data_IF_204292134186
#
_entry.id   IF_204292134186
#
_cell.length_a   1.000
_cell.length_b   1.000
_cell.length_c   1.000
_cell.angle_alpha   90.00
_cell.angle_beta   90.00
_cell.angle_gamma   90.00
#
_symmetry.space_group_name_H-M   'P 1'
#
loop_
_entity.id
_entity.type
_entity.pdbx_description
1 polymer ?
#
# COMPACT_ATOMS: atom_id res chain seq x y z
N UNK A 1 -5.82 -27.34 -10.24
CA UNK A 1 -6.15 -26.36 -9.82
C UNK A 1 -5.68 -26.16 -8.17
N UNK A 2 -4.55 -24.63 -8.45
CA UNK A 2 -4.14 -24.25 -7.18
C UNK A 2 -5.29 -23.67 -6.70
N UNK A 3 -5.92 -23.81 -5.48
CA UNK A 3 -7.00 -23.42 -4.60
C UNK A 3 -5.98 -22.27 -3.39
N UNK A 4 -5.20 -21.99 -3.25
CA UNK A 4 -4.49 -21.59 -2.18
C UNK A 4 -2.89 -21.21 -2.61
N UNK A 5 -2.16 -20.00 -2.10
CA UNK A 5 -0.94 -19.50 -2.10
C UNK A 5 -0.64 -19.02 -0.87
N UNK A 6 0.58 -19.63 -0.50
CA UNK A 6 1.13 -18.97 0.45
C UNK A 6 2.28 -18.18 0.37
N UNK A 7 3.07 -17.00 0.70
CA UNK A 7 4.17 -16.59 0.95
C UNK A 7 5.16 -16.54 1.89
N UNK A 8 5.95 -16.68 1.96
CA UNK A 8 6.43 -16.43 3.47
C UNK A 8 7.86 -15.42 3.27
N UNK A 9 7.98 -14.62 2.53
CA UNK A 9 9.11 -13.64 2.24
C UNK A 9 8.92 -12.65 2.86
N UNK A 10 10.41 -12.60 3.70
CA UNK A 10 10.80 -11.45 4.77
C UNK A 10 10.87 -9.92 4.02
N UNK A 11 10.39 -8.95 4.23
CA UNK A 11 10.23 -7.85 3.04
C UNK A 11 11.83 -7.19 3.26
N UNK A 12 12.41 -7.03 2.20
CA UNK A 12 14.08 -6.27 2.06
C UNK A 12 13.20 -4.43 2.28
N UNK A 13 13.75 -3.74 3.43
CA UNK A 13 13.06 -2.44 3.92
C UNK A 13 13.68 -1.69 2.97
N UNK A 14 14.88 -1.68 2.30
CA UNK A 14 14.86 -0.63 1.84
C UNK A 14 14.56 -0.63 0.60
N UNK A 15 14.12 -1.90 -0.17
CA UNK A 15 13.54 -2.02 -1.72
C UNK A 15 11.68 -1.47 -1.17
N UNK A 16 11.44 -1.75 0.16
CA UNK A 16 10.42 -1.42 0.02
C UNK A 16 10.39 0.33 0.17
N UNK A 17 11.41 1.14 1.42
CA UNK A 17 11.26 2.52 1.30
C UNK A 17 11.50 3.09 -0.16
N UNK A 18 12.22 2.23 -1.25
CA UNK A 18 12.19 3.14 -2.42
C UNK A 18 11.12 2.58 -3.51
N UNK A 19 10.45 1.81 -3.24
CA UNK A 19 8.94 1.55 -3.98
C UNK A 19 7.84 2.46 -3.74
N UNK A 20 8.10 2.33 -1.88
CA UNK A 20 7.19 3.67 -1.39
C UNK A 20 7.53 4.89 -1.48
N UNK A 21 9.01 5.44 -1.81
CA UNK A 21 9.18 7.02 -2.48
C UNK A 21 8.89 7.08 -3.57
N UNK A 22 8.87 6.09 -4.72
CA UNK A 22 8.62 5.99 -6.36
C UNK A 22 6.69 6.29 -6.10
N UNK A 23 6.55 5.58 -5.46
CA UNK A 23 4.90 5.31 -5.19
C UNK A 23 4.11 6.86 -4.87
N UNK A 24 4.72 7.38 -3.71
CA UNK A 24 4.77 8.82 -3.15
C UNK A 24 4.67 9.89 -4.63
N UNK A 25 5.99 9.76 -5.23
CA UNK A 25 6.51 10.56 -6.33
C UNK A 25 5.19 10.49 -7.66
N UNK A 26 4.52 9.49 -8.19
CA UNK A 26 3.71 8.70 -8.69
C UNK A 26 2.50 9.34 -8.33
N UNK A 27 1.92 9.32 -7.22
CA UNK A 27 0.55 10.07 -6.69
C UNK A 27 1.08 11.85 -6.69
N UNK A 28 2.18 12.08 -6.38
CA UNK A 28 2.60 13.55 -6.10
C UNK A 28 2.77 14.43 -7.78
N UNK A 29 2.49 13.51 -8.43
CA UNK A 29 1.91 14.07 -10.00
C UNK A 29 0.95 14.76 -10.23
N UNK A 30 0.07 14.06 -9.31
CA UNK A 30 -1.27 14.30 -9.54
C UNK A 30 -2.04 15.19 -8.88
N UNK A 31 -1.50 15.65 -7.58
CA UNK A 31 -1.69 16.72 -6.72
C UNK A 31 -0.83 18.05 -6.54
N UNK A 32 0.62 17.88 -7.30
CA UNK A 32 1.39 19.12 -7.27
C UNK A 32 2.40 19.20 -6.03
N UNK A 33 3.06 20.05 -5.96
CA UNK A 33 4.01 20.07 -4.58
C UNK A 33 3.29 20.04 -3.58
N UNK A 34 2.53 20.10 -3.35
CA UNK A 34 1.54 20.74 -2.08
C UNK A 34 1.18 19.28 -1.31
N UNK A 35 1.60 18.48 -1.92
CA UNK A 35 1.08 16.91 -1.16
C UNK A 35 2.63 16.14 -1.20
N UNK A 36 3.69 16.49 -1.70
CA UNK A 36 4.93 16.30 -1.38
C UNK A 36 5.11 16.53 -0.01
N UNK A 37 4.79 18.22 0.29
CA UNK A 37 5.13 19.07 1.12
C UNK A 37 4.50 18.35 2.86
N UNK A 38 3.23 18.06 2.32
CA UNK A 38 2.33 17.38 3.19
C UNK A 38 2.77 15.93 3.74
N UNK A 39 3.41 15.09 2.61
CA UNK A 39 3.83 13.65 2.53
C UNK A 39 4.92 13.98 3.86
N UNK A 40 5.78 14.56 3.12
CA UNK A 40 7.24 14.66 4.07
C UNK A 40 6.83 15.33 5.81
N UNK A 41 6.05 16.24 5.39
CA UNK A 41 5.88 16.48 6.68
C UNK A 41 5.34 15.26 7.90
N UNK A 42 4.30 14.83 7.60
CA UNK A 42 3.78 13.93 8.53
C UNK A 42 4.35 12.66 8.59
N UNK A 43 4.86 12.23 7.65
CA UNK A 43 6.08 11.21 7.09
C UNK A 43 7.12 11.38 8.73
N UNK A 44 7.66 12.68 8.71
CA UNK A 44 8.60 12.83 9.67
C UNK A 44 8.37 12.77 11.01
N UNK A 45 6.77 13.86 11.01
CA UNK A 45 6.21 13.64 12.48
C UNK A 45 5.97 12.24 12.88
N UNK A 46 5.16 11.39 12.03
CA UNK A 46 5.19 9.81 12.47
C UNK A 46 6.17 8.87 12.98
N UNK A 47 7.38 9.16 11.95
CA UNK A 47 8.18 8.54 12.02
C UNK A 47 8.89 8.58 13.69
N UNK A 48 9.35 10.06 13.93
CA UNK A 48 9.88 10.92 15.29
C UNK A 48 8.84 10.57 16.29
N UNK A 49 7.51 10.31 16.59
CA UNK A 49 6.60 9.92 17.41
C UNK A 49 6.95 8.23 17.51
N UNK A 50 7.10 7.42 16.36
CA UNK A 50 7.74 6.30 16.73
C UNK A 50 9.17 5.72 17.59
N UNK A 51 9.84 7.15 17.11
CA UNK A 51 11.09 7.23 17.62
C UNK A 51 11.64 7.93 19.08
N UNK A 52 10.36 8.60 19.73
CA UNK A 52 10.24 9.13 20.90
C UNK A 52 10.64 10.40 21.24
N UNK A 53 10.82 11.12 19.81
CA UNK A 53 11.33 12.76 19.44
C UNK A 53 10.78 13.20 18.65
N UNK A 54 11.58 14.30 18.69
CA UNK A 54 11.03 15.61 18.01
C UNK A 54 11.35 15.52 16.42
N UNK A 55 10.20 15.98 15.74
CA UNK A 55 10.16 15.64 13.97
C UNK A 55 11.47 16.78 13.37
N UNK A 56 12.37 16.16 12.71
CA UNK A 56 12.95 17.48 12.28
C UNK A 56 12.93 17.96 11.15
N UNK A 57 13.55 19.29 11.54
CA UNK A 57 12.76 20.76 11.09
C UNK A 57 13.54 20.80 10.06
N UNK A 58 14.39 20.48 9.51
CA UNK A 58 15.78 20.63 8.81
C UNK A 58 15.37 19.80 6.99
N UNK A 59 14.28 19.26 7.38
CA UNK A 59 13.91 17.75 6.28
C UNK A 59 13.03 18.34 5.49
N UNK A 60 12.85 18.68 4.19
CA UNK A 60 11.96 19.81 3.74
C UNK A 60 11.42 18.30 2.29
N UNK A 61 12.36 17.07 1.48
CA UNK A 61 12.58 16.39 0.61
C UNK A 61 11.96 15.02 0.82
N UNK A 62 11.42 14.77 -0.02
CA UNK A 62 11.35 13.08 -0.10
C UNK A 62 12.21 12.40 0.29
N UNK A 63 13.06 12.47 -0.61
CA UNK A 63 14.58 12.34 -0.21
C UNK A 63 15.00 11.98 0.89
N UNK A 64 15.32 13.10 2.02
CA UNK A 64 15.47 13.49 3.15
C UNK A 64 14.92 12.54 4.00
N UNK A 65 13.86 12.54 4.08
CA UNK A 65 12.70 11.46 4.55
C UNK A 65 12.83 10.20 4.64
N UNK A 66 13.28 9.87 3.38
CA UNK A 66 13.95 8.34 3.27
C UNK A 66 15.23 7.74 4.11
N UNK A 67 16.31 8.87 3.77
CA UNK A 67 17.55 8.80 4.11
C UNK A 67 17.54 9.34 5.75
N UNK A 68 16.10 9.51 6.76
CA UNK A 68 16.24 10.08 7.91
C UNK A 68 15.04 8.48 8.41
N UNK A 69 14.52 7.98 7.99
CA UNK A 69 13.89 6.55 8.27
C UNK A 69 15.26 5.56 8.06
N UNK A 70 15.76 5.62 7.21
CA UNK A 70 16.94 4.14 6.74
C UNK A 70 18.30 4.33 7.95
N UNK A 71 18.51 5.79 8.45
CA UNK A 71 19.23 6.08 9.82
C UNK A 71 18.86 6.19 11.14
N UNK A 72 17.16 5.27 11.54
CA UNK A 72 16.83 5.48 12.33
C UNK A 72 16.17 3.92 12.29
N UNK A 73 16.52 2.36 11.28
CA UNK A 73 15.66 1.67 10.64
C UNK A 73 15.80 0.93 11.70
N UNK A 74 17.06 0.04 12.97
CA UNK A 74 17.38 0.00 13.72
C UNK A 74 16.33 -0.29 14.75
N UNK A 75 16.56 1.42 15.65
CA UNK A 75 15.12 1.51 16.19
C UNK A 75 13.66 1.20 15.95
N UNK A 76 13.32 1.92 14.37
CA UNK A 76 12.09 1.19 14.20
C UNK A 76 12.54 0.49 12.72
N UNK A 77 11.94 -1.12 12.94
CA UNK A 77 11.90 -1.70 11.73
C UNK A 77 11.20 -1.60 10.72
N UNK A 78 9.87 -1.03 11.35
CA UNK A 78 9.49 -0.53 10.31
C UNK A 78 8.89 0.84 9.62
N UNK A 79 10.02 1.25 9.00
CA UNK A 79 9.75 2.50 8.60
C UNK A 79 9.13 3.11 7.69
N UNK A 80 8.76 2.07 6.45
CA UNK A 80 7.74 2.36 5.44
C UNK A 80 6.25 2.63 5.84
N UNK A 81 5.69 2.40 7.30
CA UNK A 81 4.99 2.70 7.81
C UNK A 81 4.76 4.89 8.03
N UNK A 82 5.72 4.60 8.06
CA UNK A 82 5.85 6.95 8.15
C UNK A 82 5.55 6.82 6.82
N UNK A 83 6.13 6.21 5.59
CA UNK A 83 5.64 7.12 4.21
C UNK A 83 4.36 6.78 3.77
N UNK A 84 3.70 5.50 4.40
CA UNK A 84 2.40 5.33 3.97
C UNK A 84 1.84 5.91 4.63
N UNK A 85 1.86 6.47 5.87
CA UNK A 85 0.99 7.48 6.96
C UNK A 85 0.88 8.68 6.76
N UNK A 86 2.32 8.83 6.04
CA UNK A 86 2.23 10.25 5.53
C UNK A 86 1.56 11.06 4.28
N UNK A 87 1.48 9.41 3.39
CA UNK A 87 0.88 9.23 2.00
C UNK A 87 -0.64 9.67 2.38
N UNK A 88 -1.30 8.77 3.23
CA UNK A 88 -2.49 8.58 3.27
C UNK A 88 -2.97 10.03 4.14
N UNK A 89 -2.39 10.54 4.91
CA UNK A 89 -2.81 11.92 5.93
C UNK A 89 -2.83 13.02 5.29
N UNK A 90 -1.89 12.95 4.16
CA UNK A 90 -1.77 14.16 3.03
C UNK A 90 -2.93 14.32 2.29
N UNK A 91 -3.31 13.13 1.50
CA UNK A 91 -4.44 12.68 0.31
C UNK A 91 -5.58 12.76 1.19
N UNK A 92 -5.68 12.73 2.26
CA UNK A 92 -7.08 12.82 2.96
C UNK A 92 -7.07 14.18 3.91
N UNK A 93 -5.51 14.94 3.41
CA UNK A 93 -6.05 16.94 3.71
C UNK A 93 -6.26 17.35 2.35
N UNK A 94 -6.30 16.62 1.31
CA UNK A 94 -6.30 17.16 0.43
C UNK A 94 -8.12 16.96 -0.53
N UNK A 95 -8.16 15.75 -0.71
CA UNK A 95 -9.42 15.16 -0.99
C UNK A 95 -10.87 14.94 -0.09
N UNK A 96 -10.63 15.17 0.89
CA UNK A 96 -11.49 14.89 2.21
C UNK A 96 -11.60 13.37 2.27
N UNK A 97 -12.53 13.38 2.87
CA UNK A 97 -12.78 11.60 3.29
C UNK A 97 -13.26 10.52 2.22
N UNK A 98 -13.56 11.23 1.22
CA UNK A 98 -13.89 10.05 -0.02
C UNK A 98 -12.75 8.54 -0.56
N UNK A 99 -13.55 8.09 -0.17
CA UNK A 99 -12.56 6.74 -0.40
C UNK A 99 -12.22 5.62 -1.49
N UNK A 100 -13.15 6.59 -2.68
CA UNK A 100 -12.72 6.51 -4.03
C UNK A 100 -11.13 7.34 -4.47
N UNK A 101 -10.96 8.15 -3.44
CA UNK A 101 -9.61 8.70 -3.76
C UNK A 101 -8.42 7.64 -4.14
N UNK A 102 -8.37 7.13 -2.77
CA UNK A 102 -7.08 6.09 -2.43
C UNK A 102 -6.99 4.86 -3.13
N UNK A 103 -7.84 4.43 -4.09
CA UNK A 103 -8.35 3.30 -5.02
C UNK A 103 -7.66 3.71 -6.46
N UNK A 104 -8.50 5.28 -6.43
CA UNK A 104 -7.91 5.46 -7.56
C UNK A 104 -6.07 6.00 -8.24
N UNK A 105 -5.53 6.41 -7.00
CA UNK A 105 -4.74 6.82 -7.01
C UNK A 105 -3.41 5.36 -6.93
N UNK A 106 -3.69 4.55 -6.22
CA UNK A 106 -3.35 3.35 -6.16
C UNK A 106 -3.21 2.22 -7.73
N UNK A 107 -4.69 2.46 -8.09
CA UNK A 107 -4.15 2.19 -9.59
C UNK A 107 -3.45 2.72 -10.26
N UNK A 108 -3.59 4.07 -10.80
CA UNK A 108 -2.41 5.12 -11.12
C UNK A 108 -0.94 4.51 -10.96
N UNK A 109 -1.03 4.34 -9.55
CA UNK A 109 0.46 4.41 -8.68
C UNK A 109 1.00 2.76 -9.04
N UNK A 110 0.51 1.95 -9.24
CA UNK A 110 0.50 0.57 -9.04
C UNK A 110 0.35 0.26 -11.07
N UNK A 111 0.03 0.98 -11.78
CA UNK A 111 0.02 1.06 -12.95
C UNK A 111 1.13 1.74 -13.58
N UNK A 112 1.66 2.87 -13.12
CA UNK A 112 2.95 3.75 -13.34
C UNK A 112 4.35 2.70 -12.98
N UNK A 113 3.86 2.25 -11.89
CA UNK A 113 5.43 1.05 -11.49
C UNK A 113 5.04 -0.07 -12.38
N UNK A 114 4.40 -0.77 -12.74
CA UNK A 114 4.54 -1.61 -13.91
C UNK A 114 4.56 -1.49 -15.26
N UNK A 115 4.73 -0.19 -15.80
CA UNK A 115 4.90 0.76 -16.82
C UNK A 115 5.95 0.63 -17.34
N UNK A 116 6.46 1.90 -15.79
CA UNK A 116 8.15 1.99 -15.58
C UNK A 116 9.29 1.14 -15.41
N UNK A 117 8.86 -0.29 -14.97
CA UNK A 117 9.23 -1.36 -15.57
C UNK A 117 9.53 -2.36 -16.32
N UNK A 118 8.70 -1.73 -17.35
CA UNK A 118 8.33 -2.88 -18.85
C UNK A 118 7.44 -3.68 -18.76
N UNK A 119 6.94 -4.02 -17.36
CA UNK A 119 5.74 -5.59 -17.06
C UNK A 119 4.37 -5.08 -17.96
N UNK A 120 4.23 -3.70 -17.72
CA UNK A 120 2.34 -3.75 -17.77
C UNK A 120 2.12 -4.24 -18.90
N UNK A 121 2.99 -4.60 -20.33
CA UNK A 121 2.46 -4.97 -21.28
C UNK A 121 2.50 -6.54 -21.49
N UNK A 122 2.94 -7.09 -20.58
CA UNK A 122 3.09 -9.01 -20.28
C UNK A 122 1.86 -9.02 -19.07
N UNK A 123 1.21 -8.32 -18.50
CA UNK A 123 0.73 -8.43 -17.70
C UNK A 123 -0.62 -7.80 -17.90
N UNK A 124 -0.94 -7.05 -18.46
CA UNK A 124 -2.13 -6.39 -19.05
C UNK A 124 -2.93 -7.69 -20.10
N UNK A 125 -4.22 -7.99 -19.44
CA UNK A 125 -5.02 -8.80 -20.15
C UNK A 125 -4.68 -10.56 -20.00
N UNK A 126 -3.50 -10.67 -19.07
CA UNK A 126 -3.17 -12.39 -19.12
C UNK A 126 -3.76 -13.20 -17.69
N UNK A 127 -4.31 -12.58 -17.46
CA UNK A 127 -5.36 -13.80 -16.51
C UNK A 127 -7.05 -13.10 -16.67
N UNK A 128 -7.77 -13.87 -16.45
CA UNK A 128 -9.21 -13.82 -16.66
C UNK A 128 -9.46 -13.54 -15.53
N UNK A 129 -9.35 -14.20 -14.64
CA UNK A 129 -9.76 -14.15 -12.93
C UNK A 129 -8.36 -13.54 -11.82
N UNK A 130 -9.33 -12.84 -10.78
CA UNK A 130 -9.33 -12.05 -10.04
C UNK A 130 -7.84 -12.98 -9.08
N UNK A 131 -8.12 -13.84 -8.57
CA UNK A 131 -7.09 -15.21 -8.26
C UNK A 131 -5.59 -15.06 -8.58
N UNK A 132 -6.01 -15.09 -10.06
CA UNK A 132 -4.88 -15.52 -10.98
C UNK A 132 -3.92 -14.63 -11.47
N UNK A 133 -4.76 -12.78 -11.19
CA UNK A 133 -4.15 -11.77 -11.16
C UNK A 133 -3.30 -11.31 -9.77
N UNK A 134 -3.94 -11.81 -9.50
CA UNK A 134 -3.11 -11.78 -7.45
C UNK A 134 -2.15 -12.06 -7.33
N UNK A 135 -2.29 -13.50 -7.84
CA UNK A 135 -0.87 -14.59 -8.19
C UNK A 135 0.54 -14.08 -8.65
N UNK A 136 -0.14 -13.24 -10.11
CA UNK A 136 1.26 -12.60 -10.84
C UNK A 136 1.69 -11.94 -10.28
N UNK A 137 0.56 -10.61 -9.64
CA UNK A 137 1.24 -9.79 -9.09
C UNK A 137 2.01 -9.93 -7.59
N UNK A 138 1.60 -10.98 -6.92
CA UNK A 138 1.90 -11.42 -5.60
C UNK A 138 3.88 -12.47 -6.12
N UNK A 139 3.70 -12.99 -7.27
CA UNK A 139 5.13 -13.47 -7.58
C UNK A 139 5.77 -12.56 -7.79
N UNK A 140 5.50 -11.46 -8.37
CA UNK A 140 6.78 -10.22 -8.62
C UNK A 140 6.86 -9.23 -7.50
N UNK A 141 6.00 -8.90 -6.58
CA UNK A 141 6.25 -8.75 -5.54
C UNK A 141 6.85 -9.51 -4.75
N UNK A 142 7.23 -10.51 -4.55
CA UNK A 142 7.95 -11.71 -3.97
C UNK A 142 9.37 -11.51 -4.17
N UNK A 143 9.58 -11.32 -5.65
CA UNK A 143 10.71 -11.43 -6.10
C UNK A 143 11.57 -10.01 -5.82
N UNK A 144 10.68 -8.73 -5.62
CA UNK A 144 11.57 -7.54 -5.35
C UNK A 144 11.23 -7.50 -3.34
N UNK A 145 10.58 -8.78 -2.61
CA UNK A 145 10.80 -8.39 -1.12
C UNK A 145 10.28 -7.44 -0.68
N UNK A 146 8.80 -6.81 -1.41
CA UNK A 146 8.29 -5.70 -0.15
C UNK A 146 6.74 -6.33 -0.10
N UNK A 147 6.69 -7.02 -0.37
CA UNK A 147 5.02 -7.47 0.58
C UNK A 147 5.26 -8.27 1.83
N UNK A 148 4.45 -7.96 2.64
CA UNK A 148 5.06 -8.51 3.87
C UNK A 148 4.59 -10.19 3.45
N UNK A 149 4.36 -11.63 3.97
CA UNK A 149 4.13 -12.44 4.55
C UNK A 149 2.35 -12.72 4.38
N UNK A 150 1.82 -13.46 3.26
CA UNK A 150 0.87 -13.04 3.11
C UNK A 150 -0.35 -14.33 2.56
N UNK A 151 -1.14 -14.46 2.26
CA UNK A 151 -2.14 -15.80 2.04
C UNK A 151 -3.14 -15.75 0.95
N UNK A 152 -3.74 -16.25 0.20
CA UNK A 152 -4.76 -16.45 -0.44
C UNK A 152 -5.03 -17.52 -1.09
N UNK A 153 -6.97 -17.26 -0.95
CA UNK A 153 -7.50 -18.46 -1.37
C UNK A 153 -8.67 -18.31 -2.33
N UNK A 154 -8.49 -18.86 -3.42
CA UNK A 154 -9.32 -18.31 -4.43
C UNK A 154 -11.44 -18.80 -3.77
N UNK A 155 -11.83 -17.68 -4.41
CA UNK A 155 -12.88 -17.67 -4.23
C UNK A 155 -14.02 -17.77 -5.71
N UNK A 156 -15.32 -17.89 -5.93
CA UNK A 156 -16.12 -17.90 -6.80
C UNK A 156 -15.85 -16.84 -8.15
N UNK A 157 -16.26 -15.38 -7.35
CA UNK A 157 -15.96 -14.43 -8.00
C UNK A 157 -14.72 -13.31 -7.73
N UNK A 158 -13.98 -14.05 -6.53
CA UNK A 158 -12.71 -13.42 -6.16
C UNK A 158 -11.59 -14.13 -5.89
N UNK A 159 -10.89 -13.61 -4.38
CA UNK A 159 -10.02 -14.19 -3.72
C UNK A 159 -10.13 -13.54 -2.30
N UNK A 160 -10.07 -14.39 -1.36
CA UNK A 160 -9.69 -13.98 -0.08
C UNK A 160 -8.34 -13.64 0.35
N UNK A 161 -7.73 -12.63 1.11
CA UNK A 161 -6.49 -12.69 1.53
C UNK A 161 -6.63 -12.60 3.00
N UNK A 162 -5.53 -12.91 3.64
CA UNK A 162 -4.80 -13.29 4.55
C UNK A 162 -3.42 -12.56 5.16
N UNK A 163 -3.38 -11.54 5.69
CA UNK A 163 -1.97 -10.51 5.80
C UNK A 163 -1.29 -10.77 6.87
N UNK A 164 -0.63 -11.32 7.33
CA UNK A 164 0.69 -11.35 8.27
C UNK A 164 1.29 -10.85 8.85
N UNK A 165 1.98 -10.56 9.50
CA UNK A 165 3.19 -9.86 9.96
C UNK A 165 2.65 -7.68 8.83
N UNK A 166 1.99 -7.57 9.02
CA UNK A 166 1.80 -6.21 7.79
C UNK A 166 2.51 -5.53 8.26
N UNK A 167 3.88 -5.05 7.40
CA UNK A 167 4.75 -3.96 7.38
C UNK A 167 3.85 -2.29 7.21
N UNK A 168 2.59 -2.30 7.21
CA UNK A 168 1.91 -1.01 7.42
C UNK A 168 0.91 -1.11 8.55
N UNK A 169 1.38 -2.05 9.22
CA UNK A 169 -0.09 -2.09 10.46
C UNK A 169 -0.24 -0.80 11.32
N UNK A 170 1.28 -0.02 11.87
CA UNK A 170 1.34 0.84 12.33
C UNK A 170 0.49 2.29 11.90
N UNK A 171 0.64 2.31 10.94
CA UNK A 171 0.26 3.57 9.79
C UNK A 171 -1.28 3.36 9.87
N UNK A 172 -1.63 1.75 9.47
CA UNK A 172 -3.51 1.85 9.61
C UNK A 172 -4.24 1.98 10.75
N UNK A 173 -3.33 1.74 11.94
CA UNK A 173 -3.71 1.73 13.40
C UNK A 173 -3.65 3.46 13.68
N UNK A 174 -2.71 4.04 13.20
CA UNK A 174 -2.90 5.07 13.53
C UNK A 174 -4.12 5.92 12.99
N UNK A 175 -3.86 5.59 11.35
CA UNK A 175 -5.39 6.61 10.90
C UNK A 175 -6.27 6.04 11.35
N UNK A 176 -6.84 4.93 11.54
CA UNK A 176 -8.34 4.36 12.37
C UNK A 176 -8.24 5.40 13.88
N UNK A 177 -7.10 5.70 14.80
CA UNK A 177 -7.35 6.36 15.52
C UNK A 177 -7.44 7.68 15.83
N UNK A 178 -7.48 8.53 14.42
CA UNK A 178 -7.50 9.81 13.77
C UNK A 178 -8.98 9.69 13.33
N UNK A 179 -9.50 8.71 12.96
CA UNK A 179 -11.04 8.18 12.75
C UNK A 179 -11.10 8.76 10.94
N UNK A 180 -9.82 8.42 10.08
CA UNK A 180 -9.90 8.25 9.06
C UNK A 180 -9.99 6.90 8.46
N UNK A 181 -11.60 6.75 8.09
CA UNK A 181 -12.69 5.64 8.12
C UNK A 181 -13.04 5.73 6.59
N UNK A 182 -13.38 4.94 5.58
CA UNK A 182 -14.36 5.12 4.52
C UNK A 182 -15.28 5.77 4.79
N UNK A 183 -15.94 6.74 4.05
CA UNK A 183 -17.19 7.10 4.07
C UNK A 183 -18.66 6.49 4.12
N UNK A 184 -18.24 5.36 3.70
CA UNK A 184 -19.54 3.64 3.75
C UNK A 184 -19.26 2.89 5.19
N UNK A 185 -18.58 3.71 5.85
CA UNK A 185 -17.95 2.79 7.50
C UNK A 185 -16.77 2.01 6.69
N UNK A 186 -16.23 1.30 7.89
CA UNK A 186 -15.15 0.68 7.92
C UNK A 186 -13.41 1.13 7.56
N UNK A 187 -12.38 0.30 8.17
CA UNK A 187 -11.16 0.87 7.82
C UNK A 187 -10.48 0.76 6.77
N UNK A 188 -9.76 1.01 6.29
CA UNK A 188 -8.69 0.93 4.73
C UNK A 188 -7.45 -0.12 5.10
N UNK A 189 -7.24 -0.79 3.70
CA UNK A 189 -6.33 -1.57 3.80
C UNK A 189 -5.02 -1.59 2.35
N UNK A 190 -4.59 -1.02 3.14
CA UNK A 190 -3.18 -0.60 1.86
C UNK A 190 -2.94 -2.00 0.97
N UNK A 191 -2.77 -2.54 1.76
CA UNK A 191 -2.00 -4.00 1.05
C UNK A 191 -3.61 -4.73 0.14
N UNK A 192 -4.71 -4.42 0.43
CA UNK A 192 -5.85 -4.82 -0.26
C UNK A 192 -5.86 -3.63 -1.63
N UNK A 193 -5.53 -2.69 -1.22
CA UNK A 193 -6.11 -1.38 -2.64
C UNK A 193 -5.01 -1.58 -3.64
N UNK A 194 -3.62 -1.88 -2.95
CA UNK A 194 -2.80 -2.01 -4.00
C UNK A 194 -3.09 -3.62 -5.02
N UNK A 195 -3.33 -4.56 -4.27
CA UNK A 195 -3.51 -5.91 -4.79
C UNK A 195 -5.29 -5.68 -5.83
N UNK A 196 -6.21 -5.23 -5.01
CA UNK A 196 -7.17 -4.81 -5.97
C UNK A 196 -7.17 -3.57 -7.19
N UNK A 197 -6.02 -2.45 -6.81
CA UNK A 197 -5.27 -2.20 -8.21
C UNK A 197 -4.99 -3.47 -9.24
N UNK A 198 -3.87 -3.81 -8.98
CA UNK A 198 -3.08 -4.46 -9.78
C UNK A 198 -4.19 -5.94 -10.30
N UNK A 199 -5.23 -6.15 -9.58
CA UNK A 199 -6.14 -7.59 -10.33
C UNK A 199 -7.39 -6.69 -11.64
N UNK A 200 -7.38 -5.21 -11.22
CA UNK A 200 -8.22 -4.12 -12.31
C UNK A 200 -6.96 -3.88 -13.58
N UNK A 201 -5.89 -4.05 -13.21
CA UNK A 201 -5.02 -3.58 -14.11
C UNK A 201 -4.81 -5.30 -15.30
N UNK A 202 -4.43 -6.15 -14.35
CA UNK A 202 -4.19 -7.65 -15.39
C UNK A 202 -5.18 -7.98 -15.96
N UNK A 203 -6.44 -8.19 -14.89
CA UNK A 203 -7.74 -8.73 -15.78
C UNK A 203 -8.16 -7.85 -16.62
N UNK A 204 -8.39 -6.40 -16.29
CA UNK A 204 -8.66 -5.12 -17.59
C UNK A 204 -10.34 -4.84 -17.01
N UNK A 205 -10.64 -5.64 -15.57
CA UNK A 205 -11.73 -5.99 -15.13
C UNK A 205 -12.26 -5.20 -14.10
N UNK A 206 -13.08 -4.21 -13.42
CA UNK A 206 -13.46 -3.66 -12.35
C UNK A 206 -13.25 -4.38 -11.19
N UNK A 207 -12.34 -4.36 -10.33
CA UNK A 207 -12.54 -4.84 -8.70
C UNK A 207 -12.89 -3.63 -8.18
N UNK A 208 -13.51 -4.26 -6.53
CA UNK A 208 -13.26 -3.83 -5.16
C UNK A 208 -13.03 -4.69 -4.27
N UNK A 209 -12.94 -3.74 -2.89
CA UNK A 209 -12.25 -4.79 -1.32
C UNK A 209 -13.14 -4.64 -0.16
N UNK A 210 -13.04 -5.57 -0.13
CA UNK A 210 -13.54 -5.44 2.03
C UNK A 210 -12.59 -6.02 2.65
N UNK A 211 -12.37 -5.33 4.29
CA UNK A 211 -11.28 -5.48 4.91
C UNK A 211 -12.62 -6.13 5.91
N UNK A 212 -12.67 -7.33 6.20
CA UNK A 212 -13.18 -8.35 6.80
C UNK A 212 -12.88 -8.53 8.14
N UNK A 213 -11.42 -8.27 8.85
CA UNK A 213 -11.01 -8.29 10.04
C UNK A 213 -9.53 -7.63 9.81
N UNK A 214 -9.73 -6.57 10.96
CA UNK A 214 -8.89 -5.71 10.83
C UNK A 214 -7.90 -5.96 12.50
N UNK A 215 -6.53 -6.03 12.33
CA UNK A 215 -5.69 -6.18 13.12
C UNK A 215 -5.84 -7.02 14.44
N UNK A 216 -6.59 -8.76 13.94
CA UNK A 216 -6.04 -9.48 15.28
C UNK A 216 -6.52 -10.96 14.65
N UNK A 217 -5.61 -11.61 15.03
CA UNK A 217 -4.19 -11.86 14.58
C UNK A 217 -3.37 -11.45 13.56
N UNK A 218 -4.23 -11.36 12.22
CA UNK A 218 -4.04 -10.86 11.00
C UNK A 218 -5.22 -9.97 10.49
N UNK A 219 -4.83 -9.26 9.19
CA UNK A 219 -5.66 -8.55 9.12
C UNK A 219 -6.34 -9.94 8.00
N UNK A 220 -7.40 -9.85 7.77
CA UNK A 220 -8.07 -10.62 6.48
C UNK A 220 -9.47 -9.95 5.75
N UNK A 221 -9.26 -10.09 4.47
CA UNK A 221 -10.25 -9.42 3.43
C UNK A 221 -10.48 -10.03 2.04
N UNK A 222 -11.52 -9.23 1.46
CA UNK A 222 -11.53 -10.25 0.41
C UNK A 222 -11.41 -8.95 -1.18
N UNK A 223 -11.25 -9.24 -2.57
CA UNK A 223 -10.85 -8.74 -3.91
C UNK A 223 -11.95 -9.17 -4.67
N UNK A 224 -13.10 -8.77 -4.67
CA UNK A 224 -13.59 -9.49 -5.72
C UNK A 224 -14.52 -8.66 -6.74
N UNK A 225 -15.08 -8.82 -8.05
CA UNK A 225 -15.18 -8.14 -9.21
C UNK A 225 -16.48 -7.55 -8.80
N UNK A 226 -16.54 -6.28 -8.89
CA UNK A 226 -17.65 -5.33 -9.22
C UNK A 226 -18.50 -5.39 -10.39
N UNK A 227 -19.96 -5.77 -9.93
CA UNK A 227 -20.89 -5.66 -10.80
C UNK A 227 -21.68 -4.29 -11.28
#
# INVERSE_FOLDING_TARGET
MVNETEISVVPDLNTSLMVSKTTTEAVARMFGPVFTKNTVKYTLEFEAEKLGEKPPENIETLEGAVEYIQKNIDRYPNGVCSIVYGMAKSERMLEGYSASGSKRMAFNAVKKVMEESGMLSSLQGSADQIFDAIAKFHELNSLLKVIPPNRFEREENGAKMVVKNCTCKDACRKLAQEDFSRIVGGKECIILINHCAAAEIITGKKCDYTLEKFDQPTCEGKIYLKE
#
